data_IF_147612084150
#
_entry.id   IF_147612084150
#
_cell.length_a   1.000
_cell.length_b   1.000
_cell.length_c   1.000
_cell.angle_alpha   90.00
_cell.angle_beta   90.00
_cell.angle_gamma   90.00
#
_symmetry.space_group_name_H-M   'P 1'
#
loop_
_entity.id
_entity.type
_entity.pdbx_description
1 polymer ?
#
# COMPACT_ATOMS: atom_id res chain seq x y z
N UNK A 1 -5.41 -31.31 -3.08
CA UNK A 1 -4.72 -29.99 -3.87
C UNK A 1 -5.60 -28.84 -4.19
N UNK A 2 -5.74 -27.95 -3.30
CA UNK A 2 -6.74 -27.06 -3.48
C UNK A 2 -5.81 -25.36 -3.92
N UNK A 3 -5.70 -25.29 -4.70
CA UNK A 3 -5.20 -24.16 -5.80
C UNK A 3 -6.47 -23.20 -6.14
N UNK A 4 -6.02 -21.98 -5.70
CA UNK A 4 -6.94 -20.51 -5.50
C UNK A 4 -8.41 -21.09 -4.84
N UNK A 5 -8.35 -21.54 -3.45
CA UNK A 5 -9.43 -21.33 -2.52
C UNK A 5 -9.07 -19.74 -2.23
N UNK A 6 -10.20 -19.25 -2.36
CA UNK A 6 -10.34 -17.54 -1.69
C UNK A 6 -10.29 -18.22 -0.28
N UNK A 7 -9.36 -17.78 0.48
CA UNK A 7 -9.46 -17.94 1.92
C UNK A 7 -9.04 -16.42 2.50
N UNK A 8 -10.12 -15.94 3.45
CA UNK A 8 -10.03 -14.65 3.96
C UNK A 8 -9.43 -14.81 5.34
N UNK A 9 -9.03 -13.74 5.63
CA UNK A 9 -8.17 -13.72 6.78
C UNK A 9 -6.63 -14.02 6.79
N UNK A 10 -5.35 -14.24 7.44
CA UNK A 10 -4.62 -14.06 7.85
C UNK A 10 -3.99 -15.63 7.27
N UNK A 11 -3.91 -15.88 5.68
CA UNK A 11 -3.58 -17.07 5.26
C UNK A 11 -2.28 -16.29 4.76
N UNK A 12 -1.46 -17.23 4.14
CA UNK A 12 0.15 -17.37 3.16
C UNK A 12 0.06 -16.65 2.47
N UNK A 13 -1.42 -16.72 1.52
CA UNK A 13 -1.94 -15.97 0.32
C UNK A 13 -2.05 -14.72 0.37
N UNK A 14 -2.53 -14.49 1.50
CA UNK A 14 -3.12 -12.96 2.19
C UNK A 14 -1.86 -11.88 1.98
N UNK A 15 -0.97 -12.97 3.02
CA UNK A 15 0.12 -11.90 3.46
C UNK A 15 0.78 -11.62 1.83
N UNK A 16 1.29 -12.74 1.69
CA UNK A 16 2.10 -12.55 0.42
C UNK A 16 1.78 -11.61 -0.74
N UNK A 17 -0.04 -11.32 -0.83
CA UNK A 17 -0.83 -10.12 -1.82
C UNK A 17 -0.53 -9.09 -1.49
N UNK A 18 -0.66 -9.04 -0.08
CA UNK A 18 -0.62 -7.77 0.77
C UNK A 18 0.87 -7.23 0.99
N UNK A 19 1.43 -7.90 0.96
CA UNK A 19 2.72 -7.39 0.69
C UNK A 19 3.74 -7.14 -0.46
N UNK A 20 3.09 -7.34 -1.50
CA UNK A 20 3.35 -7.18 -2.54
C UNK A 20 2.68 -5.94 -3.07
N UNK A 21 1.29 -5.65 -2.12
CA UNK A 21 0.48 -4.32 -2.75
C UNK A 21 0.79 -3.22 -2.31
N UNK A 22 1.60 -3.38 -0.72
CA UNK A 22 2.18 -2.31 0.19
C UNK A 22 3.73 -1.80 -0.74
N UNK A 23 4.31 -3.07 -1.10
CA UNK A 23 5.87 -2.65 -1.53
C UNK A 23 5.50 -1.55 -2.97
N UNK A 24 4.31 -2.01 -3.70
CA UNK A 24 3.94 -0.99 -4.86
C UNK A 24 3.62 0.45 -4.53
N UNK A 25 2.30 0.38 -3.56
CA UNK A 25 1.54 1.55 -2.84
C UNK A 25 3.52 2.36 -2.38
N UNK A 26 3.97 1.73 -1.34
CA UNK A 26 5.10 2.56 -0.86
C UNK A 26 5.77 3.38 -2.61
N UNK A 27 6.32 2.56 -3.40
CA UNK A 27 6.43 2.97 -4.53
C UNK A 27 6.02 4.25 -5.13
N UNK A 28 4.60 3.99 -5.13
CA UNK A 28 4.20 5.12 -5.82
C UNK A 28 3.57 6.81 -4.79
N UNK A 29 3.86 6.02 -3.63
CA UNK A 29 3.36 7.42 -2.76
C UNK A 29 4.75 7.99 -2.79
N UNK A 30 6.32 7.72 -2.92
CA UNK A 30 7.21 8.42 -3.15
C UNK A 30 7.95 9.53 -4.54
N UNK A 31 6.55 8.37 -5.71
CA UNK A 31 6.63 9.15 -7.21
C UNK A 31 5.67 10.53 -7.12
N UNK A 32 4.65 10.13 -6.00
CA UNK A 32 3.79 11.21 -6.17
C UNK A 32 4.30 12.27 -4.90
N UNK A 33 4.71 12.28 -4.15
CA UNK A 33 5.73 13.11 -3.23
C UNK A 33 6.98 13.83 -4.14
N UNK A 34 7.84 13.21 -5.22
CA UNK A 34 8.04 14.15 -5.70
C UNK A 34 7.83 14.84 -6.90
N UNK A 35 6.72 14.28 -7.66
CA UNK A 35 6.02 15.21 -8.88
C UNK A 35 5.07 16.39 -7.89
N UNK A 36 4.67 16.40 -7.26
CA UNK A 36 3.44 17.08 -6.46
C UNK A 36 3.99 17.76 -5.52
N UNK A 37 5.22 17.66 -4.87
CA UNK A 37 5.53 18.25 -3.59
C UNK A 37 4.72 18.63 -2.52
N UNK A 38 4.20 17.24 -2.75
CA UNK A 38 3.21 17.25 -1.38
C UNK A 38 3.53 16.24 -0.52
N UNK A 39 4.05 16.47 0.79
CA UNK A 39 4.80 15.64 1.90
C UNK A 39 3.39 14.35 1.92
N UNK A 40 4.16 13.07 2.15
CA UNK A 40 3.17 11.97 2.44
C UNK A 40 1.79 12.20 3.63
N UNK A 41 2.83 12.57 4.61
CA UNK A 41 1.86 12.93 5.60
C UNK A 41 0.60 13.49 5.40
N UNK A 42 0.74 14.76 4.45
CA UNK A 42 -0.43 15.72 3.76
C UNK A 42 -0.97 14.61 3.08
N UNK A 43 -0.99 13.94 2.54
CA UNK A 43 -1.55 12.75 1.21
C UNK A 43 -2.28 11.89 1.89
N UNK A 44 -1.81 11.65 3.34
CA UNK A 44 -2.63 10.28 4.23
C UNK A 44 -3.36 11.19 5.27
N UNK A 45 -3.54 12.38 5.18
CA UNK A 45 -4.04 12.97 5.89
C UNK A 45 -4.05 13.13 8.04
N UNK A 46 -2.79 12.94 7.61
CA UNK A 46 -1.91 13.05 9.19
C UNK A 46 -1.50 14.08 9.20
N UNK A 47 -1.23 14.78 8.39
CA UNK A 47 -0.65 16.58 8.56
C UNK A 47 -1.37 17.39 7.34
N UNK A 48 -2.25 18.53 7.64
CA UNK A 48 -2.53 18.95 6.75
C UNK A 48 -1.75 20.09 7.11
N UNK A 49 -1.33 21.13 5.97
CA UNK A 49 -0.34 22.43 6.75
C UNK A 49 -1.29 23.35 5.49
N UNK A 50 -2.69 23.48 5.40
CA UNK A 50 -2.99 24.70 6.60
C UNK A 50 -3.38 24.43 7.92
#
# INVERSE_FOLDING_TARGET
MYRNQWIWGFSLGAENWNGRLAMIAFIIIFIIELFFSISILRLIGIYSKY
#
